data_IF_229715602580
#
_entry.id   IF_229715602580
#
_cell.length_a   1.000
_cell.length_b   1.000
_cell.length_c   1.000
_cell.angle_alpha   90.00
_cell.angle_beta   90.00
_cell.angle_gamma   90.00
#
_symmetry.space_group_name_H-M   'P 1'
#
loop_
_entity.id
_entity.type
_entity.pdbx_description
1 polymer ?
#
# COMPACT_ATOMS: atom_id res chain seq x y z
N UNK A 1 -3.14 34.86 -17.12
CA UNK A 1 -2.44 33.53 -17.53
C UNK A 1 -3.62 32.68 -18.21
N UNK A 2 -5.38 32.99 -18.10
CA UNK A 2 -6.17 32.45 -18.71
C UNK A 2 -6.82 33.43 -19.51
N UNK A 3 -6.34 34.53 -20.09
CA UNK A 3 -6.62 35.50 -21.19
C UNK A 3 -5.57 35.04 -22.37
N UNK A 4 -4.03 34.83 -21.54
CA UNK A 4 -3.02 34.44 -22.82
C UNK A 4 -3.71 33.33 -23.05
N UNK A 5 -4.12 31.87 -22.48
CA UNK A 5 -4.30 30.08 -22.59
C UNK A 5 -5.47 30.55 -24.20
N UNK A 6 -7.03 31.27 -23.48
CA UNK A 6 -7.92 31.69 -24.67
C UNK A 6 -6.92 31.73 -26.11
N UNK A 7 -6.16 33.47 -26.00
CA UNK A 7 -5.81 33.44 -27.22
C UNK A 7 -5.07 32.96 -28.04
N UNK A 8 -4.32 32.03 -27.09
CA UNK A 8 -3.24 30.89 -27.71
C UNK A 8 -4.10 29.53 -28.35
N UNK A 9 -5.09 29.40 -27.45
CA UNK A 9 -5.97 28.27 -27.95
C UNK A 9 -6.89 28.53 -29.15
N UNK A 10 -7.21 29.90 -29.43
CA UNK A 10 -8.06 30.55 -30.78
C UNK A 10 -6.88 30.58 -32.03
N UNK A 11 -5.15 30.97 -31.90
CA UNK A 11 -4.39 30.44 -32.73
C UNK A 11 -4.11 29.03 -33.14
N UNK A 12 -4.48 28.11 -31.87
CA UNK A 12 -4.55 26.52 -32.76
C UNK A 12 -6.03 26.52 -33.39
N UNK A 13 -7.01 26.66 -32.79
CA UNK A 13 -8.20 26.65 -33.61
C UNK A 13 -8.26 27.09 -34.97
N UNK A 14 -7.67 28.12 -35.27
CA UNK A 14 -7.32 28.86 -36.58
C UNK A 14 -6.28 28.07 -37.31
N UNK A 15 -5.89 27.27 -36.68
CA UNK A 15 -5.05 25.97 -37.33
C UNK A 15 -3.26 27.00 -37.70
N UNK A 16 -3.04 27.46 -36.45
CA UNK A 16 -1.66 28.10 -36.86
C UNK A 16 -0.80 27.37 -35.67
N UNK A 17 0.28 27.15 -36.20
CA UNK A 17 1.42 26.24 -35.51
C UNK A 17 2.09 27.28 -34.40
N UNK A 18 1.28 26.70 -33.12
CA UNK A 18 2.53 27.28 -31.40
C UNK A 18 3.87 26.99 -31.64
N UNK A 19 4.65 28.49 -31.42
CA UNK A 19 5.87 27.48 -30.52
C UNK A 19 6.25 26.50 -29.38
N UNK A 20 7.53 26.01 -29.14
CA UNK A 20 7.30 25.27 -28.59
C UNK A 20 7.28 25.42 -27.60
N UNK A 21 7.55 26.52 -26.29
CA UNK A 21 6.98 27.16 -25.05
C UNK A 21 5.54 27.58 -25.34
N UNK A 22 4.77 28.01 -26.51
CA UNK A 22 3.56 28.38 -26.82
C UNK A 22 2.40 26.88 -26.36
N UNK A 23 3.02 26.37 -26.80
CA UNK A 23 2.53 24.84 -26.48
C UNK A 23 2.59 23.82 -25.53
N UNK A 24 4.07 24.18 -24.74
CA UNK A 24 3.62 23.55 -23.18
C UNK A 24 3.13 24.18 -22.22
N UNK A 25 2.95 26.17 -22.51
CA UNK A 25 1.90 26.64 -21.70
C UNK A 25 0.57 26.00 -21.60
N UNK A 26 0.28 26.13 -23.10
CA UNK A 26 -1.28 25.44 -23.42
C UNK A 26 -1.62 24.28 -22.73
N UNK A 27 -0.68 23.34 -23.12
CA UNK A 27 -1.00 21.59 -22.40
C UNK A 27 -0.77 21.69 -20.95
N UNK A 28 0.07 22.45 -20.70
CA UNK A 28 0.10 22.52 -19.16
C UNK A 28 -0.62 22.74 -17.93
N UNK A 29 -1.50 24.77 -18.68
CA UNK A 29 -2.58 24.90 -18.42
C UNK A 29 -3.46 24.18 -18.43
N UNK A 30 -3.82 23.63 -19.50
CA UNK A 30 -4.89 22.67 -20.04
C UNK A 30 -5.09 21.66 -18.80
N UNK A 31 -3.62 21.00 -18.43
CA UNK A 31 -3.69 19.88 -17.71
C UNK A 31 -4.01 20.34 -16.18
N UNK A 32 -3.67 21.01 -15.79
CA UNK A 32 -3.63 21.01 -14.34
C UNK A 32 -4.31 22.22 -13.93
N UNK A 33 -4.74 23.46 -14.68
CA UNK A 33 -5.08 25.05 -14.17
C UNK A 33 -6.59 24.80 -14.71
N UNK A 34 -6.99 24.96 -15.66
CA UNK A 34 -8.06 25.04 -17.13
C UNK A 34 -9.08 24.56 -15.91
N UNK A 35 -10.36 25.03 -16.16
CA UNK A 35 -11.61 24.87 -14.80
C UNK A 35 -11.25 24.11 -13.65
N UNK A 36 -10.14 24.15 -13.05
CA UNK A 36 -9.76 24.34 -11.37
C UNK A 36 -9.05 22.67 -11.63
N UNK A 37 -8.72 21.70 -12.71
CA UNK A 37 -8.25 20.63 -12.22
C UNK A 37 -7.65 19.99 -11.05
N UNK A 38 -6.57 21.32 -11.09
CA UNK A 38 -5.79 20.96 -10.01
C UNK A 38 -6.56 19.95 -8.65
N UNK A 39 -7.54 20.52 -8.30
CA UNK A 39 -8.87 20.23 -7.44
C UNK A 39 -9.12 18.56 -7.49
N UNK A 40 -9.07 18.23 -9.02
CA UNK A 40 -9.27 16.79 -8.92
C UNK A 40 -8.27 15.76 -8.70
N UNK A 41 -6.77 16.31 -8.81
CA UNK A 41 -5.68 15.72 -8.49
C UNK A 41 -5.73 15.31 -6.98
N UNK A 42 -6.00 16.84 -6.17
CA UNK A 42 -5.51 16.52 -4.87
C UNK A 42 -6.75 15.65 -3.92
N UNK A 43 -8.51 16.06 -4.85
CA UNK A 43 -9.09 14.85 -4.78
C UNK A 43 -8.66 13.74 -4.71
N UNK A 44 -8.07 13.22 -5.63
CA UNK A 44 -6.92 12.30 -6.22
C UNK A 44 -5.90 11.48 -5.09
N UNK A 45 -4.99 12.15 -4.67
CA UNK A 45 -4.69 12.29 -3.16
C UNK A 45 -5.08 11.74 -1.93
N UNK A 46 -6.08 12.70 -2.03
CA UNK A 46 -6.69 12.38 -0.45
C UNK A 46 -7.63 10.92 -1.05
N UNK A 47 -7.81 10.18 -1.66
CA UNK A 47 -8.51 9.05 -2.26
C UNK A 47 -7.40 7.72 -2.22
N UNK A 48 -6.36 8.35 -2.65
CA UNK A 48 -4.86 7.23 -2.49
C UNK A 48 -4.60 7.03 -1.00
N UNK A 49 -4.13 8.00 0.03
CA UNK A 49 -4.15 8.09 1.03
C UNK A 49 -5.08 7.19 1.48
N UNK A 50 -6.40 7.30 1.76
CA UNK A 50 -7.45 6.57 2.43
C UNK A 50 -7.34 5.49 2.16
N UNK A 51 -7.37 5.07 0.89
CA UNK A 51 -7.21 4.02 0.23
C UNK A 51 -5.82 2.91 0.64
N UNK A 52 -4.69 3.31 1.35
CA UNK A 52 -3.78 2.80 1.63
C UNK A 52 -3.97 2.71 2.94
N UNK A 53 -4.48 3.46 3.46
CA UNK A 53 -4.96 3.57 5.05
C UNK A 53 -5.61 1.83 5.28
N UNK A 54 -6.91 2.17 4.50
CA UNK A 54 -7.64 0.95 4.85
C UNK A 54 -7.11 -0.13 4.70
N UNK A 55 -6.29 -0.57 3.31
CA UNK A 55 -5.34 -1.52 2.68
C UNK A 55 -4.72 -2.04 3.73
N UNK A 56 -3.62 -1.13 4.66
CA UNK A 56 -2.80 -1.42 5.29
C UNK A 56 -3.60 -2.14 6.41
N UNK A 57 -4.67 -1.10 7.45
CA UNK A 57 -5.12 -1.39 8.78
C UNK A 57 -5.98 -3.20 8.26
N UNK A 58 -5.99 -3.07 7.10
CA UNK A 58 -6.99 -4.81 7.08
C UNK A 58 -5.75 -5.33 6.71
N UNK A 59 -4.87 -5.17 6.09
CA UNK A 59 -3.33 -6.10 5.95
C UNK A 59 -2.77 -6.40 7.63
N UNK A 60 -2.55 -5.57 8.00
CA UNK A 60 -2.08 -5.74 9.60
C UNK A 60 -3.06 -6.37 10.29
N UNK A 61 -4.51 -6.25 10.42
CA UNK A 61 -5.52 -7.35 10.84
C UNK A 61 -5.27 -9.14 10.60
N UNK A 62 -5.50 -8.83 9.27
CA UNK A 62 -5.44 -10.25 8.36
C UNK A 62 -3.89 -11.04 8.64
N UNK A 63 -3.16 -10.49 8.17
CA UNK A 63 -1.64 -10.68 8.35
C UNK A 63 -1.37 -10.96 9.92
N UNK A 64 -1.87 -10.18 10.91
CA UNK A 64 -1.78 -11.05 12.13
C UNK A 64 -2.07 -12.27 12.58
N UNK A 65 -3.75 -12.40 12.16
CA UNK A 65 -4.48 -13.39 12.75
C UNK A 65 -3.56 -14.83 11.50
N UNK A 66 -3.01 -14.35 10.10
CA UNK A 66 -2.50 -15.58 10.06
C UNK A 66 -0.94 -16.08 10.18
N UNK A 67 -0.32 -15.22 10.70
CA UNK A 67 1.44 -15.10 11.87
C UNK A 67 0.63 -15.63 12.57
N UNK A 68 -0.06 -15.85 13.43
CA UNK A 68 -0.43 -16.41 15.15
C UNK A 68 -0.83 -17.57 14.43
N UNK A 69 -1.50 -17.93 13.78
CA UNK A 69 -1.60 -19.15 13.50
C UNK A 69 -0.48 -19.98 13.03
N UNK A 70 0.33 -19.25 12.02
CA UNK A 70 1.43 -20.14 11.68
C UNK A 70 2.81 -20.08 12.77
N UNK A 71 2.50 -19.64 13.50
CA UNK A 71 3.89 -19.20 14.48
C UNK A 71 3.40 -20.12 15.88
N UNK A 72 2.14 -20.00 16.20
CA UNK A 72 1.63 -20.65 17.14
C UNK A 72 1.30 -22.61 17.24
N UNK A 73 1.37 -23.01 15.74
CA UNK A 73 1.47 -24.41 15.21
C UNK A 73 2.86 -24.55 14.86
N UNK A 74 3.68 -24.09 14.37
CA UNK A 74 5.09 -24.13 14.25
C UNK A 74 6.28 -24.54 15.60
N UNK A 75 5.66 -23.77 16.99
CA UNK A 75 5.96 -23.89 18.42
C UNK A 75 5.93 -25.28 18.92
N UNK A 76 4.40 -25.50 18.54
CA UNK A 76 3.90 -27.28 18.89
C UNK A 76 5.04 -28.02 19.06
N UNK A 77 5.21 -29.14 19.82
CA UNK A 77 6.43 -30.67 19.87
C UNK A 77 5.78 -31.15 18.63
N UNK A 78 6.30 -31.73 18.14
CA UNK A 78 6.09 -32.83 16.89
C UNK A 78 5.49 -33.90 17.38
N UNK A 79 5.14 -34.53 18.17
CA UNK A 79 4.53 -34.99 19.07
C UNK A 79 3.01 -34.87 19.92
N UNK A 80 3.13 -33.42 19.73
CA UNK A 80 1.78 -33.08 20.55
C UNK A 80 0.99 -31.88 19.98
N UNK A 81 1.22 -32.07 18.24
CA UNK A 81 0.40 -30.90 17.09
C UNK A 81 -0.79 -31.26 17.39
N UNK A 82 -1.97 -30.56 17.68
CA UNK A 82 -3.34 -29.78 17.64
C UNK A 82 -3.76 -30.57 16.13
N UNK A 83 -4.11 -31.36 15.72
CA UNK A 83 -4.53 -31.45 14.31
C UNK A 83 -5.32 -30.26 13.63
N UNK A 84 -6.17 -29.77 14.48
CA UNK A 84 -6.81 -28.67 14.14
C UNK A 84 -6.46 -27.26 13.56
N UNK A 85 -5.60 -27.20 14.77
CA UNK A 85 -4.40 -25.90 14.35
C UNK A 85 -3.76 -26.02 13.12
N UNK A 86 -3.21 -27.97 13.15
CA UNK A 86 -2.87 -28.23 11.67
C UNK A 86 -3.32 -27.74 10.45
N UNK A 87 -4.79 -28.23 9.94
CA UNK A 87 -5.56 -27.74 9.41
C UNK A 87 -5.34 -26.17 8.75
N UNK A 88 -5.95 -24.99 9.99
CA UNK A 88 -5.64 -23.92 9.81
C UNK A 88 -4.17 -23.05 9.02
N UNK A 89 -3.11 -24.08 9.86
CA UNK A 89 -2.24 -24.08 9.22
C UNK A 89 -1.49 -24.00 7.79
N UNK A 90 -2.30 -25.03 7.81
CA UNK A 90 -2.19 -25.31 6.01
C UNK A 90 -3.11 -24.75 4.98
N UNK A 91 -4.35 -24.44 5.43
CA UNK A 91 -4.89 -23.29 4.60
C UNK A 91 -4.15 -21.83 4.32
N UNK A 92 -3.78 -21.20 5.88
CA UNK A 92 -3.14 -20.09 5.72
C UNK A 92 -1.89 -20.48 5.00
N UNK A 93 -1.05 -21.37 5.09
CA UNK A 93 -0.15 -21.65 4.06
C UNK A 93 -0.25 -21.34 2.71
N UNK A 94 -1.44 -21.94 2.28
CA UNK A 94 -1.38 -22.25 0.46
C UNK A 94 -2.16 -20.60 0.41
N UNK A 95 -3.12 -19.78 0.98
CA UNK A 95 -3.34 -18.60 1.12
C UNK A 95 -2.58 -17.54 0.67
N UNK A 96 -1.50 -17.70 1.52
CA UNK A 96 -0.26 -17.06 1.83
C UNK A 96 0.60 -17.59 0.34
N UNK A 97 0.71 -18.21 -0.28
CA UNK A 97 1.52 -18.81 -1.21
C UNK A 97 0.72 -18.49 -2.66
N UNK A 98 -0.55 -18.25 -2.79
CA UNK A 98 -1.58 -18.50 -3.26
C UNK A 98 -1.42 -16.44 -4.21
N UNK A 99 -2.22 -15.98 -2.94
CA UNK A 99 -1.88 -14.70 -2.99
C UNK A 99 -0.73 -13.78 -3.33
N UNK A 100 0.58 -14.26 -2.73
CA UNK A 100 1.73 -13.56 -3.33
C UNK A 100 2.15 -14.50 -4.33
N UNK A 101 1.65 -15.50 -5.02
CA UNK A 101 2.25 -16.19 -6.17
C UNK A 101 1.67 -15.47 -7.43
N UNK A 102 0.34 -14.50 -7.59
CA UNK A 102 -0.40 -14.37 -8.38
C UNK A 102 -0.29 -12.83 -8.29
N UNK A 103 -0.15 -12.63 -9.41
CA UNK A 103 -0.15 -10.41 -9.92
C UNK A 103 -1.28 -10.30 -9.04
N UNK A 104 -1.06 -9.00 -8.89
CA UNK A 104 -2.12 -7.95 -7.61
C UNK A 104 -3.05 -7.64 -9.09
N UNK A 105 -2.46 -7.34 -9.91
CA UNK A 105 -4.23 -6.78 -11.12
C UNK A 105 -5.03 -7.72 -11.26
N UNK A 106 -4.48 -8.99 -11.14
CA UNK A 106 -5.58 -10.16 -11.64
C UNK A 106 -6.15 -9.96 -10.51
N UNK A 107 -5.90 -10.42 -8.99
CA UNK A 107 -6.19 -10.35 -7.98
C UNK A 107 -7.80 -9.13 -8.09
N UNK A 108 -7.56 -7.94 -8.25
CA UNK A 108 -7.84 -6.79 -8.46
C UNK A 108 -9.17 -7.24 -9.70
N UNK A 109 -8.55 -7.68 -10.59
CA UNK A 109 -10.01 -7.91 -11.66
C UNK A 109 -11.20 -8.86 -10.80
N UNK A 110 -10.31 -9.74 -10.71
CA UNK A 110 -10.96 -11.15 -9.72
C UNK A 110 -12.29 -10.34 -9.09
N UNK A 111 -11.86 -9.90 -8.19
CA UNK A 111 -12.20 -9.20 -7.00
C UNK A 111 -13.72 -8.30 -7.34
N UNK A 112 -13.05 -7.33 -8.64
CA UNK A 112 -14.33 -6.71 -9.25
C UNK A 112 -15.10 -7.32 -9.88
N UNK A 113 -14.54 -8.21 -10.77
CA UNK A 113 -15.54 -8.58 -12.17
C UNK A 113 -16.41 -10.11 -11.66
N UNK A 114 -15.66 -10.55 -10.49
CA UNK A 114 -16.25 -12.12 -10.07
C UNK A 114 -17.21 -11.86 -8.38
N UNK A 115 -16.41 -11.46 -7.61
CA UNK A 115 -16.42 -11.16 -6.09
C UNK A 115 -17.58 -10.45 -6.07
N UNK A 116 -17.28 -9.18 -6.29
CA UNK A 116 -17.79 -8.04 -5.97
C UNK A 116 -18.81 -7.52 -7.48
N UNK A 117 -18.67 -8.38 -8.08
CA UNK A 117 -19.80 -7.98 -9.92
C UNK A 117 -20.84 -6.77 -9.72
N UNK A 118 -21.50 -6.99 -8.29
CA UNK A 118 -22.62 -5.74 -8.12
C UNK A 118 -22.55 -4.49 -7.41
N UNK A 119 -21.21 -4.48 -7.20
CA UNK A 119 -20.67 -3.38 -6.20
C UNK A 119 -20.23 -1.99 -7.51
N UNK A 120 -20.83 -1.14 -7.16
CA UNK A 120 -20.56 0.55 -7.68
C UNK A 120 -19.21 0.97 -6.96
N UNK A 121 -19.43 0.56 -5.71
CA UNK A 121 -17.63 1.43 -4.89
C UNK A 121 -16.57 0.89 -5.69
N UNK A 122 -16.05 0.46 -6.78
CA UNK A 122 -15.14 0.25 -7.00
C UNK A 122 -13.77 0.42 -6.18
N UNK A 123 -13.34 1.64 -5.35
CA UNK A 123 -12.39 2.26 -4.39
C UNK A 123 -12.29 1.28 -3.40
N UNK A 124 -13.47 0.87 -2.83
CA UNK A 124 -13.88 -0.23 -1.87
C UNK A 124 -13.24 -1.02 -1.81
N UNK A 125 -13.88 -1.64 -3.43
CA UNK A 125 -13.44 -3.35 -3.78
C UNK A 125 -11.88 -2.81 -4.31
N UNK A 126 -11.21 -2.04 -4.56
CA UNK A 126 -9.47 -1.66 -4.66
C UNK A 126 -9.18 -1.84 -3.29
N UNK A 127 -9.29 -1.32 -2.31
CA UNK A 127 -8.78 -1.09 -1.28
C UNK A 127 -9.27 -2.28 -0.17
N UNK A 128 -9.93 -3.39 -0.35
CA UNK A 128 -10.48 -4.74 0.49
C UNK A 128 -9.03 -5.30 -0.79
N UNK A 129 -9.12 -5.66 -2.02
CA UNK A 129 -8.07 -6.42 -2.59
C UNK A 129 -6.70 -6.00 -2.36
N UNK A 130 -6.86 -4.79 -2.27
CA UNK A 130 -5.27 -4.63 -1.84
C UNK A 130 -5.31 -4.78 -0.36
N UNK A 131 -5.70 -4.66 0.87
CA UNK A 131 -5.90 -5.16 1.76
C UNK A 131 -5.64 -6.62 2.24
N UNK A 132 -6.26 -7.31 1.17
CA UNK A 132 -6.09 -8.70 1.05
C UNK A 132 -4.94 -9.22 0.85
N UNK A 133 -4.40 -8.50 -0.07
CA UNK A 133 -2.69 -9.28 -1.08
C UNK A 133 -1.89 -8.41 0.39
N UNK A 134 -2.49 -7.51 1.06
CA UNK A 134 -1.26 -7.02 1.79
C UNK A 134 -1.08 -7.82 2.95
N UNK A 135 -2.52 -8.70 3.33
CA UNK A 135 -1.96 -9.48 4.88
C UNK A 135 -1.31 -10.58 4.50
N UNK A 136 -1.30 -11.21 3.68
CA UNK A 136 -0.17 -11.89 3.12
C UNK A 136 1.26 -11.86 3.10
N UNK A 137 1.55 -10.53 3.01
CA UNK A 137 2.43 -9.89 3.23
C UNK A 137 2.96 -9.72 4.59
N UNK A 138 2.26 -9.15 5.11
CA UNK A 138 2.22 -9.00 6.52
C UNK A 138 2.44 -9.72 7.57
N UNK A 139 1.70 -10.92 7.03
CA UNK A 139 1.95 -12.23 7.72
C UNK A 139 3.39 -12.91 7.76
N UNK A 140 4.13 -12.50 6.92
CA UNK A 140 5.30 -13.12 6.43
C UNK A 140 6.18 -11.83 7.45
N UNK A 141 6.12 -10.73 7.51
CA UNK A 141 6.74 -9.35 7.95
C UNK A 141 6.26 -9.51 9.36
N UNK A 142 5.72 -10.16 9.61
CA UNK A 142 5.08 -10.61 11.59
C UNK A 142 5.84 -11.55 11.72
N UNK A 143 5.74 -12.62 11.10
CA UNK A 143 6.12 -13.88 11.21
C UNK A 143 8.29 -14.11 11.58
N UNK A 144 8.45 -12.81 10.24
CA UNK A 144 9.96 -12.95 9.90
C UNK A 144 10.74 -11.89 11.39
N UNK A 145 10.41 -10.67 11.89
CA UNK A 145 9.88 -10.44 12.99
C UNK A 145 10.48 -11.29 13.90
N UNK A 146 9.29 -11.87 14.33
CA UNK A 146 9.15 -12.76 15.81
C UNK A 146 10.51 -13.60 15.10
N UNK A 147 10.53 -14.23 13.93
CA UNK A 147 12.24 -15.17 14.21
C UNK A 147 13.06 -14.24 14.29
N UNK A 148 13.09 -13.07 13.91
CA UNK A 148 14.73 -12.16 14.01
C UNK A 148 14.92 -12.17 15.53
N UNK A 149 13.87 -12.30 16.19
CA UNK A 149 14.47 -12.47 18.15
C UNK A 149 15.34 -13.40 18.35
N UNK A 150 16.34 -12.80 19.30
CA UNK A 150 17.20 -14.47 19.53
C UNK A 150 16.51 -15.68 20.21
N UNK A 151 16.75 -16.73 19.68
CA UNK A 151 15.64 -18.08 20.78
C UNK A 151 16.22 -17.87 22.16
N UNK A 152 17.43 -17.43 22.26
CA UNK A 152 17.97 -17.57 23.37
C UNK A 152 17.26 -16.73 24.68
N UNK A 153 16.46 -15.77 24.00
CA UNK A 153 15.28 -14.82 24.81
C UNK A 153 14.65 -15.66 25.58
N UNK A 154 13.67 -16.60 24.94
CA UNK A 154 12.82 -17.78 25.13
C UNK A 154 13.29 -18.90 26.19
N UNK A 155 14.53 -19.18 25.73
CA UNK A 155 15.08 -19.93 27.13
C UNK A 155 15.39 -19.26 28.68
N UNK A 156 15.95 -18.43 28.31
CA UNK A 156 16.45 -17.52 29.52
C UNK A 156 15.46 -17.07 30.38
N UNK A 157 14.15 -16.59 29.74
CA UNK A 157 12.72 -16.64 30.40
C UNK A 157 12.09 -17.89 30.85
N UNK A 158 12.29 -18.65 30.09
CA UNK A 158 12.09 -20.14 30.61
C UNK A 158 12.61 -20.47 31.71
N UNK A 159 14.15 -20.01 31.46
CA UNK A 159 14.97 -20.60 33.42
C UNK A 159 15.29 -20.12 34.13
N UNK A 160 13.99 -18.70 34.05
CA UNK A 160 13.84 -17.90 35.31
C UNK A 160 12.16 -18.31 35.78
N UNK A 161 11.80 -19.33 35.01
CA UNK A 161 10.29 -19.55 35.70
C UNK A 161 9.29 -19.20 35.51
N UNK A 162 9.39 -18.14 34.16
CA UNK A 162 8.28 -17.74 33.29
C UNK A 162 7.44 -18.93 32.30
N UNK A 163 6.15 -18.59 32.19
CA UNK A 163 5.64 -19.47 31.06
C UNK A 163 5.69 -19.17 30.11
N UNK A 164 5.31 -19.98 29.15
CA UNK A 164 5.46 -19.78 27.32
C UNK A 164 4.96 -18.30 26.97
N UNK A 165 3.54 -18.01 27.82
CA UNK A 165 2.73 -17.04 27.01
C UNK A 165 3.77 -15.41 27.88
N UNK A 166 3.70 -15.66 29.17
CA UNK A 166 4.77 -14.43 29.70
C UNK A 166 6.18 -14.12 29.28
N UNK A 167 7.15 -14.75 28.42
CA UNK A 167 7.90 -14.71 28.19
C UNK A 167 7.73 -14.39 26.78
N UNK A 168 6.46 -14.86 26.17
CA UNK A 168 6.37 -14.06 25.07
C UNK A 168 5.71 -13.03 24.37
N UNK A 169 4.86 -12.33 25.29
CA UNK A 169 4.70 -11.08 25.99
C UNK A 169 5.19 -10.02 26.24
N UNK A 170 5.79 -10.50 27.23
CA UNK A 170 6.90 -9.77 28.00
C UNK A 170 8.51 -9.26 27.43
N UNK A 171 8.83 -10.52 26.99
CA UNK A 171 10.21 -10.08 26.09
C UNK A 171 10.27 -10.40 24.57
N UNK A 172 9.55 -11.19 23.97
CA UNK A 172 9.62 -11.19 22.54
C UNK A 172 8.67 -10.44 21.73
N UNK A 173 7.77 -10.11 21.74
CA UNK A 173 6.31 -9.69 21.07
C UNK A 173 7.52 -8.36 21.27
N UNK A 174 7.49 -7.43 22.57
CA UNK A 174 8.19 -6.05 22.35
C UNK A 174 9.13 -5.97 22.01
N UNK A 175 10.42 -6.95 21.45
CA UNK A 175 11.66 -7.18 20.44
C UNK A 175 11.31 -7.35 19.09
N UNK A 176 10.25 -8.37 18.73
CA UNK A 176 10.06 -8.20 17.39
C UNK A 176 9.29 -7.11 16.65
N UNK A 177 8.37 -6.50 17.47
CA UNK A 177 7.68 -5.16 17.11
C UNK A 177 8.65 -4.07 16.72
N UNK A 178 10.14 -3.82 17.38
CA UNK A 178 11.11 -3.07 16.52
C UNK A 178 11.46 -3.27 15.22
N UNK A 179 11.66 -4.88 14.93
CA UNK A 179 11.85 -5.17 13.21
C UNK A 179 10.41 -4.79 12.60
N UNK A 180 9.14 -5.20 13.26
CA UNK A 180 8.11 -5.23 12.50
C UNK A 180 7.49 -3.95 12.11
N UNK A 181 7.83 -2.88 12.84
CA UNK A 181 6.83 -1.82 12.84
C UNK A 181 8.02 -0.63 11.29
N UNK A 182 9.38 -1.27 11.45
CA UNK A 182 9.79 -0.38 9.87
C UNK A 182 9.54 -1.26 8.75
N UNK A 183 9.09 -2.46 8.51
CA UNK A 183 9.09 -3.13 7.86
C UNK A 183 7.65 -2.86 7.21
N UNK A 184 6.69 -2.61 8.11
CA UNK A 184 4.95 -2.05 7.95
C UNK A 184 5.35 -1.15 7.62
N UNK A 185 6.26 0.01 7.56
CA UNK A 185 6.47 1.38 6.91
C UNK A 185 6.42 1.41 5.70
N UNK A 186 7.51 0.63 5.77
CA UNK A 186 7.68 0.16 3.23
C UNK A 186 6.52 -0.68 3.49
N UNK A 187 5.87 -1.36 3.96
CA UNK A 187 4.46 -1.85 3.24
C UNK A 187 3.24 -0.77 2.85
N UNK A 188 3.32 0.37 4.00
CA UNK A 188 2.51 1.45 3.76
C UNK A 188 3.00 2.42 2.57
N UNK A 189 4.30 2.45 2.48
CA UNK A 189 5.09 3.03 0.72
C UNK A 189 5.02 1.75 -0.41
N UNK A 190 4.43 1.13 -0.23
CA UNK A 190 4.50 0.27 -1.33
C UNK A 190 2.93 0.11 -2.14
N UNK A 191 2.13 0.12 -0.60
CA UNK A 191 0.41 -0.05 -0.79
C UNK A 191 -0.13 1.44 -1.20
N UNK A 192 0.49 2.32 -0.91
CA UNK A 192 0.55 3.95 -1.60
C UNK A 192 1.04 3.76 -2.98
N UNK A 193 2.14 3.28 -3.62
CA UNK A 193 2.30 3.08 -4.95
C UNK A 193 1.47 1.95 -6.14
N UNK A 194 0.66 1.38 -5.23
CA UNK A 194 -0.03 -0.37 -5.85
C UNK A 194 -1.64 0.45 -5.82
N UNK A 195 -1.67 1.23 -4.94
CA UNK A 195 -3.13 2.16 -5.17
C UNK A 195 -3.89 2.65 -6.69
N UNK A 196 -2.91 2.87 -7.18
CA UNK A 196 -2.88 3.36 -8.51
C UNK A 196 -3.40 1.80 -9.32
N UNK A 197 -3.35 1.10 -9.43
CA UNK A 197 -3.43 0.04 -10.03
C UNK A 197 -5.32 -0.28 -9.86
N UNK A 198 -5.80 -0.02 -8.82
CA UNK A 198 -7.15 0.44 -8.38
C UNK A 198 -8.30 1.12 -9.94
N UNK A 199 -7.46 1.73 -10.46
CA UNK A 199 -7.81 2.60 -11.36
C UNK A 199 -8.32 1.81 -12.97
N UNK A 200 -7.60 1.09 -12.96
CA UNK A 200 -8.00 -0.20 -13.93
C UNK A 200 -9.59 -0.93 -13.80
N UNK A 201 -10.08 -0.46 -12.76
CA UNK A 201 -10.93 -1.49 -12.14
C UNK A 201 -12.21 -0.16 -12.16
N UNK A 202 -11.37 1.21 -12.46
CA UNK A 202 -12.29 2.53 -12.08
C UNK A 202 -12.63 2.64 -11.07
N UNK A 203 -11.69 2.50 -9.35
CA UNK A 203 -11.23 3.42 -8.29
C UNK A 203 -10.72 4.81 -8.96
N UNK A 204 -11.47 5.55 -7.87
CA UNK A 204 -11.52 7.13 -7.63
C UNK A 204 -10.08 7.63 -7.04
N UNK A 205 -8.81 7.04 -7.62
CA UNK A 205 -7.77 7.48 -7.03
C UNK A 205 -7.03 8.65 -7.59
N UNK A 206 -5.83 8.81 -7.54
CA UNK A 206 -4.57 9.94 -8.18
C UNK A 206 -4.42 9.84 -9.76
N UNK A 207 -4.41 8.39 -10.22
CA UNK A 207 -4.17 8.33 -11.54
C UNK A 207 -5.52 8.65 -12.40
N UNK A 208 -6.14 7.90 -11.38
CA UNK A 208 -7.90 7.97 -12.46
C UNK A 208 -7.86 9.52 -12.96
N UNK A 209 -7.82 10.42 -11.54
CA UNK A 209 -8.25 11.77 -11.90
C UNK A 209 -7.24 12.12 -13.27
N UNK A 210 -5.84 11.96 -13.61
CA UNK A 210 -5.09 12.28 -14.40
C UNK A 210 -6.23 11.40 -15.85
N UNK A 211 -5.96 10.49 -15.21
CA UNK A 211 -7.05 9.49 -16.69
C UNK A 211 -8.18 10.75 -17.23
N UNK A 212 -9.19 11.42 -16.24
CA UNK A 212 -9.69 11.98 -16.59
C UNK A 212 -9.65 13.45 -17.46
N UNK A 213 -8.27 13.63 -17.11
CA UNK A 213 -7.73 14.84 -17.71
C UNK A 213 -7.92 14.49 -19.13
N UNK A 214 -6.84 13.36 -19.39
CA UNK A 214 -6.15 12.89 -20.50
C UNK A 214 -7.51 12.42 -21.53
N UNK A 215 -8.70 11.54 -20.94
CA UNK A 215 -9.58 11.37 -21.80
C UNK A 215 -10.47 13.04 -22.16
N UNK A 216 -9.99 14.05 -22.19
CA UNK A 216 -11.04 15.01 -22.39
C UNK A 216 -9.74 15.85 -23.27
N UNK A 217 -8.56 15.70 -22.95
CA UNK A 217 -7.44 16.83 -23.59
C UNK A 217 -6.94 15.99 -24.42
N UNK A 218 -7.07 14.90 -24.85
CA UNK A 218 -6.12 13.63 -25.62
C UNK A 218 -4.59 13.99 -25.61
N UNK A 219 -3.97 14.73 -24.11
CA UNK A 219 -2.67 14.76 -24.33
C UNK A 219 -2.11 14.38 -22.88
N UNK A 220 -1.58 13.01 -22.71
CA UNK A 220 -1.20 12.01 -21.67
C UNK A 220 0.34 13.01 -20.91
N UNK A 221 0.72 13.32 -21.76
CA UNK A 221 2.26 13.88 -21.13
C UNK A 221 2.35 14.17 -19.94
N UNK A 222 1.75 15.73 -19.99
CA UNK A 222 1.39 16.54 -18.35
C UNK A 222 0.74 16.11 -17.42
N UNK A 223 -0.33 15.34 -17.71
CA UNK A 223 -1.29 14.48 -16.48
C UNK A 223 -0.20 13.69 -15.99
N UNK A 224 0.43 12.24 -16.73
CA UNK A 224 1.12 11.08 -16.27
C UNK A 224 2.50 11.91 -15.26
N UNK A 225 3.09 13.09 -15.95
CA UNK A 225 4.03 13.71 -15.30
C UNK A 225 3.55 14.07 -13.94
N UNK A 226 2.98 15.14 -14.00
CA UNK A 226 2.33 15.23 -12.80
C UNK A 226 1.39 14.40 -11.66
N UNK A 227 0.73 12.99 -12.16
CA UNK A 227 0.53 12.05 -11.21
C UNK A 227 2.13 11.20 -10.67
N UNK A 228 2.95 11.27 -12.01
CA UNK A 228 4.46 10.52 -11.33
C UNK A 228 4.82 11.56 -10.46
N UNK A 229 5.02 13.03 -10.63
CA UNK A 229 5.80 13.63 -9.27
C UNK A 229 5.09 13.70 -8.24
N UNK A 230 3.98 13.55 -8.15
CA UNK A 230 3.23 13.84 -7.14
C UNK A 230 3.24 12.30 -6.20
N UNK A 231 3.09 11.28 -7.09
CA UNK A 231 3.76 9.89 -6.26
C UNK A 231 5.04 10.32 -5.74
N UNK A 232 5.98 10.76 -6.27
CA UNK A 232 7.13 10.79 -6.07
C UNK A 232 7.75 11.58 -4.31
N UNK A 233 6.97 12.54 -4.72
CA UNK A 233 6.63 13.66 -3.85
C UNK A 233 6.19 12.94 -1.91
N UNK A 234 5.21 12.16 -2.59
CA UNK A 234 4.53 11.70 -1.05
C UNK A 234 5.60 10.08 -1.07
N UNK A 235 6.05 9.75 -1.92
CA UNK A 235 7.06 8.43 -1.69
C UNK A 235 8.02 9.27 -0.63
N UNK A 236 8.72 10.39 -0.60
CA UNK A 236 9.96 10.63 -0.35
C UNK A 236 9.49 11.64 1.09
N UNK A 237 8.21 11.74 1.08
CA UNK A 237 7.80 12.68 2.42
C UNK A 237 7.67 11.64 3.33
N UNK A 238 6.78 10.02 3.04
CA UNK A 238 6.70 9.28 3.72
C UNK A 238 8.00 7.83 4.10
N UNK A 239 8.77 8.42 3.16
CA UNK A 239 10.45 7.68 3.42
C UNK A 239 10.91 8.01 4.42
N UNK A 240 11.14 9.73 4.24
CA UNK A 240 11.57 10.45 5.37
C UNK A 240 11.15 10.50 7.00
N UNK A 241 9.85 10.40 6.78
CA UNK A 241 9.40 10.21 8.02
C UNK A 241 9.79 8.75 8.57
N UNK A 242 9.46 7.94 8.01
CA UNK A 242 9.59 6.01 8.09
C UNK A 242 11.15 5.95 9.05
N UNK A 243 11.93 6.81 8.30
CA UNK A 243 13.70 6.81 8.06
C UNK A 243 13.91 7.79 9.62
N UNK A 244 12.91 9.21 9.84
CA UNK A 244 13.57 9.68 11.28
C UNK A 244 12.80 8.44 12.33
N UNK A 245 11.71 8.05 11.75
CA UNK A 245 11.30 6.54 12.88
C UNK A 245 11.80 5.64 13.18
N UNK A 246 12.87 5.20 12.36
CA UNK A 246 13.66 4.39 12.62
C UNK A 246 14.78 4.51 13.34
N UNK A 247 15.36 5.67 12.95
CA UNK A 247 16.56 6.53 13.94
C UNK A 247 16.15 6.10 15.23
N UNK A 248 15.18 7.04 15.74
CA UNK A 248 14.28 6.98 16.91
C UNK A 248 14.32 5.30 17.82
N UNK A 249 13.82 4.30 17.14
CA UNK A 249 13.87 3.38 17.50
C UNK A 249 15.01 2.11 17.51
N UNK A 250 16.58 3.01 16.73
CA UNK A 250 17.23 2.34 16.75
C UNK A 250 18.56 3.05 18.44
N UNK A 251 17.68 4.29 18.19
CA UNK A 251 18.62 4.86 20.09
C UNK A 251 17.88 4.25 20.91
N UNK A 252 16.76 3.93 20.98
CA UNK A 252 15.93 3.00 21.87
C UNK A 252 16.77 1.70 23.02
N UNK A 253 17.88 1.19 22.18
CA UNK A 253 18.42 -0.24 22.28
C UNK A 253 19.55 0.27 22.08
N UNK A 254 20.22 1.09 22.67
CA UNK A 254 21.09 1.67 22.93
C UNK A 254 21.50 2.33 24.42
N UNK A 255 20.34 2.07 25.10
CA UNK A 255 20.05 2.73 26.15
C UNK A 255 19.71 0.86 27.25
#
# INVERSE_FOLDING_TARGET
MEAQFEALSELVKNGQKLNFGQDFFVKFYQAFLYSDRWQQYIKGVGTTLLVTAIALVLGVVLGAIVAMVRVGYAQQKPHHRNPILGIFNAVAQVSVTVIRGTPMMVQLLIMSMVIFASSRNFTMVGALALGINSGAYVSEIIRGGLMAVDPGQMEAGRSLGLNYMTTMFEIIIPQAIRSILPALGNEFIMLLKDSSLITVIGGKELLYAAQGVMNRTYEPMFPLLGVAATYLVLVMLFSALLAKFERRLAQSDRR
#
